data_IF_459631067562
#
_entry.id   IF_459631067562
#
_cell.length_a   1.000
_cell.length_b   1.000
_cell.length_c   1.000
_cell.angle_alpha   90.00
_cell.angle_beta   90.00
_cell.angle_gamma   90.00
#
_symmetry.space_group_name_H-M   'P 1'
#
loop_
_entity.id
_entity.type
_entity.pdbx_description
1 polymer ?
#
# COMPACT_ATOMS: atom_id res chain seq x y z
N UNK A 1 -7.74 -27.34 -6.10
CA UNK A 1 -8.24 -26.50 -5.52
C UNK A 1 -7.64 -26.16 -3.81
N UNK A 2 -7.27 -24.96 -3.32
CA UNK A 2 -7.18 -24.75 -2.31
C UNK A 2 -8.65 -23.99 -1.57
N UNK A 3 -8.91 -24.35 -0.48
CA UNK A 3 -10.51 -24.30 -0.41
C UNK A 3 -10.43 -22.40 0.27
N UNK A 4 -11.27 -21.57 -0.19
CA UNK A 4 -11.91 -20.64 0.07
C UNK A 4 -12.26 -20.39 1.40
N UNK A 5 -10.95 -20.19 2.57
CA UNK A 5 -11.22 -19.96 3.81
C UNK A 5 -11.69 -18.14 3.69
N UNK A 6 -12.93 -18.41 3.76
CA UNK A 6 -13.61 -16.82 4.22
C UNK A 6 -12.81 -16.54 5.10
N UNK A 7 -12.00 -15.43 5.03
CA UNK A 7 -11.09 -14.98 5.77
C UNK A 7 -12.30 -14.15 6.38
N UNK A 8 -12.42 -13.95 7.99
CA UNK A 8 -12.89 -12.95 8.65
C UNK A 8 -12.55 -11.01 8.22
N UNK A 9 -13.09 -10.31 8.14
CA UNK A 9 -13.06 -8.64 6.88
C UNK A 9 -11.73 -8.05 8.19
N UNK A 10 -10.52 -8.01 7.52
CA UNK A 10 -9.32 -7.30 8.05
C UNK A 10 -9.92 -6.30 8.59
N UNK A 11 -9.46 -6.08 10.17
CA UNK A 11 -9.76 -4.71 10.99
C UNK A 11 -8.10 -4.37 11.18
N UNK A 12 -7.58 -2.94 10.64
CA UNK A 12 -6.78 -2.52 10.90
C UNK A 12 -7.28 -1.16 12.87
N UNK A 13 -5.95 -1.96 14.05
CA UNK A 13 -6.35 -1.25 14.84
C UNK A 13 -4.99 -0.12 14.83
N UNK A 14 -5.04 1.06 15.24
CA UNK A 14 -4.26 1.84 15.31
C UNK A 14 -4.53 2.57 16.68
N UNK A 15 -2.93 2.52 17.64
CA UNK A 15 -3.39 2.66 19.28
C UNK A 15 -2.39 3.95 19.27
N UNK A 16 -3.08 5.34 19.22
CA UNK A 16 -2.71 6.39 19.31
C UNK A 16 -4.28 7.53 18.77
N UNK A 17 -3.78 8.78 19.68
CA UNK A 17 -4.60 9.69 19.04
C UNK A 17 -4.52 10.39 17.62
N UNK A 18 -5.97 10.28 16.58
CA UNK A 18 -5.95 10.65 15.28
C UNK A 18 -4.57 12.25 14.79
N UNK A 19 -4.81 13.18 15.86
CA UNK A 19 -3.98 14.23 15.87
C UNK A 19 -2.57 14.24 15.68
N UNK A 20 -1.70 12.86 16.58
CA UNK A 20 -0.59 12.65 16.88
C UNK A 20 0.00 12.31 15.07
N UNK A 21 1.22 12.95 15.26
CA UNK A 21 2.37 12.67 13.92
C UNK A 21 2.60 11.68 14.16
N UNK A 22 2.31 10.61 12.82
CA UNK A 22 3.13 9.81 12.56
C UNK A 22 4.22 9.44 11.74
N UNK A 23 4.38 10.44 10.44
CA UNK A 23 5.29 10.49 9.77
C UNK A 23 6.06 11.83 9.35
N UNK A 24 6.62 12.26 8.37
CA UNK A 24 7.55 13.44 7.76
C UNK A 24 7.03 12.85 5.90
N UNK A 25 5.86 13.93 6.05
CA UNK A 25 5.68 14.16 4.33
C UNK A 25 6.29 16.10 3.53
N UNK A 26 6.24 16.35 2.58
CA UNK A 26 6.56 17.01 1.57
C UNK A 26 5.96 18.62 2.39
N UNK A 27 5.06 18.90 2.94
CA UNK A 27 4.56 19.34 3.48
C UNK A 27 4.70 19.54 5.26
N UNK A 28 5.29 18.87 5.57
CA UNK A 28 5.21 18.73 7.13
C UNK A 28 5.19 17.43 8.02
N UNK A 29 4.80 17.32 8.68
CA UNK A 29 4.15 16.08 9.74
C UNK A 29 2.75 15.77 9.24
N UNK A 30 3.11 14.60 9.01
CA UNK A 30 1.26 13.73 8.76
C UNK A 30 0.95 13.21 9.65
N UNK A 31 -0.34 13.43 10.10
CA UNK A 31 -0.91 12.81 11.15
C UNK A 31 -1.66 11.49 11.09
N UNK A 32 -1.43 10.61 12.06
CA UNK A 32 -2.07 9.02 12.29
C UNK A 32 -3.46 9.13 11.57
N UNK A 33 -4.20 10.77 11.79
CA UNK A 33 -5.57 10.13 10.92
C UNK A 33 -5.92 10.58 9.67
N UNK A 34 -4.83 10.96 8.95
CA UNK A 34 -4.42 11.43 7.63
C UNK A 34 -4.07 9.97 6.80
N UNK A 35 -3.02 8.93 7.85
CA UNK A 35 -2.52 8.24 7.02
C UNK A 35 -3.59 6.85 7.19
N UNK A 36 -4.06 6.86 8.55
CA UNK A 36 -5.20 5.90 8.14
C UNK A 36 -6.53 6.31 7.03
N UNK A 37 -7.04 7.54 6.50
CA UNK A 37 -7.49 7.52 5.61
C UNK A 37 -7.00 7.46 4.34
N UNK A 38 -5.74 7.64 4.15
CA UNK A 38 -5.45 7.65 3.06
C UNK A 38 -5.08 6.02 2.78
N UNK A 39 -4.99 5.11 3.88
CA UNK A 39 -5.53 3.50 3.77
C UNK A 39 -6.60 3.02 3.51
N UNK A 40 -7.60 3.51 3.96
CA UNK A 40 -8.55 3.46 3.66
C UNK A 40 -9.48 3.40 2.39
N UNK A 41 -8.88 5.09 2.04
CA UNK A 41 -9.13 5.12 0.77
C UNK A 41 -8.62 4.24 -0.52
N UNK A 42 -7.33 4.12 -0.31
CA UNK A 42 -6.65 3.39 -1.33
C UNK A 42 -7.78 1.50 -1.43
N UNK A 43 -7.63 0.81 -0.03
CA UNK A 43 -8.44 -0.15 0.06
C UNK A 43 -9.50 -0.15 -0.80
N UNK A 44 -10.90 0.93 -0.37
CA UNK A 44 -12.16 1.10 -1.18
C UNK A 44 -11.70 1.44 -2.80
N UNK A 45 -10.34 1.30 -3.26
CA UNK A 45 -10.34 1.44 -4.81
C UNK A 45 -9.48 0.34 -5.49
N UNK A 46 -9.20 -0.65 -4.45
CA UNK A 46 -8.05 -1.64 -5.30
C UNK A 46 -9.23 -2.54 -5.59
N UNK A 47 -8.68 -3.16 -7.34
CA UNK A 47 -9.99 -4.53 -7.62
C UNK A 47 -10.40 -5.25 -6.49
N UNK A 48 -11.26 -5.88 -7.57
CA UNK A 48 -11.72 -7.39 -6.80
C UNK A 48 -11.31 -8.26 -6.67
N UNK A 49 -10.30 -8.41 -7.70
CA UNK A 49 -9.53 -9.66 -8.11
C UNK A 49 -7.87 -8.98 -8.34
N UNK A 50 -7.45 -10.00 -7.40
CA UNK A 50 -5.36 -9.83 -8.08
C UNK A 50 -4.81 -8.90 -6.74
N UNK A 51 -3.32 -9.16 -6.95
CA UNK A 51 -2.96 -8.35 -5.67
C UNK A 51 -2.34 -7.10 -6.18
N UNK A 52 -1.09 -6.07 -5.33
CA UNK A 52 -1.17 -5.29 -4.69
C UNK A 52 0.41 -5.31 -5.01
N UNK A 53 0.99 -4.90 -6.50
CA UNK A 53 2.52 -4.71 -6.54
C UNK A 53 3.20 -3.21 -5.84
N UNK A 54 4.04 -3.07 -5.04
CA UNK A 54 4.70 -1.78 -4.28
C UNK A 54 5.98 -1.50 -4.69
N UNK A 55 5.81 -0.79 -5.61
CA UNK A 55 7.33 -0.42 -6.30
C UNK A 55 7.64 1.12 -5.71
N UNK A 56 7.30 2.08 -5.26
CA UNK A 56 7.54 3.37 -5.11
C UNK A 56 8.54 3.49 -3.69
N UNK A 57 9.74 4.88 -3.95
CA UNK A 57 10.48 4.28 -2.77
C UNK A 57 9.61 5.24 -1.47
N UNK A 58 8.48 6.15 -1.44
CA UNK A 58 7.97 6.36 -0.37
C UNK A 58 7.89 5.85 0.70
N UNK A 59 8.27 5.98 1.81
CA UNK A 59 8.03 4.94 3.65
C UNK A 59 6.77 5.19 3.76
N UNK A 60 6.23 6.42 3.17
CA UNK A 60 4.96 6.74 3.88
C UNK A 60 3.97 6.19 2.82
N UNK A 61 4.31 5.98 1.64
CA UNK A 61 3.41 5.15 0.63
C UNK A 61 3.45 3.93 0.44
N UNK A 62 4.74 3.37 0.84
CA UNK A 62 4.82 1.68 1.25
C UNK A 62 4.15 1.59 2.18
N UNK A 63 4.15 1.95 3.45
CA UNK A 63 3.06 1.74 4.30
C UNK A 63 1.71 1.91 4.06
N UNK A 64 1.26 3.14 3.09
CA UNK A 64 -0.31 2.91 3.23
C UNK A 64 -0.99 1.89 2.01
N UNK A 65 0.13 1.39 1.43
CA UNK A 65 0.14 0.68 0.17
C UNK A 65 -0.09 -1.14 0.68
N UNK A 66 1.05 -1.03 1.94
CA UNK A 66 0.69 -2.79 2.26
C UNK A 66 -0.75 -2.60 3.41
N UNK A 67 -0.79 -1.48 4.05
CA UNK A 67 -1.74 -1.59 4.80
C UNK A 67 -3.42 -1.77 4.25
N UNK A 68 -3.38 -1.17 3.30
CA UNK A 68 -4.62 -0.82 1.85
C UNK A 68 -4.58 -2.41 1.51
N UNK A 69 -3.44 -2.94 0.87
CA UNK A 69 -3.66 -4.18 0.45
C UNK A 69 -4.49 -5.34 1.69
N UNK A 70 -3.75 -5.38 2.72
CA UNK A 70 -4.33 -6.12 3.81
C UNK A 70 -5.65 -6.11 4.15
N UNK A 71 -5.47 -4.83 4.58
CA UNK A 71 -7.17 -4.11 4.81
C UNK A 71 -8.21 -5.18 3.39
N UNK A 72 -7.66 -4.95 2.30
CA UNK A 72 -8.52 -5.25 0.85
C UNK A 72 -8.78 -6.85 1.09
N UNK A 73 -7.82 -7.36 2.23
CA UNK A 73 -7.47 -9.09 2.06
C UNK A 73 -6.74 -9.51 0.61
N UNK A 74 -5.86 -8.95 -0.02
CA UNK A 74 -4.76 -8.94 -1.00
C UNK A 74 -3.68 -9.40 -0.26
N UNK A 75 -2.34 -9.86 -1.13
CA UNK A 75 -1.42 -10.16 -0.77
C UNK A 75 -0.67 -8.67 -1.40
N UNK A 76 0.80 -7.93 -0.70
CA UNK A 76 1.45 -6.98 -1.13
C UNK A 76 2.44 -7.84 -1.43
N UNK A 77 2.81 -7.46 -2.75
CA UNK A 77 4.14 -8.29 -3.93
C UNK A 77 4.57 -7.01 -3.49
N UNK A 78 6.33 -7.39 -2.70
CA UNK A 78 7.51 -6.28 -2.40
C UNK A 78 8.83 -7.20 -3.40
N UNK A 79 8.65 -6.60 -4.51
CA UNK A 79 10.16 -6.84 -5.41
C UNK A 79 11.67 -6.64 -4.86
N UNK A 80 12.45 -7.69 -5.00
CA UNK A 80 13.72 -7.37 -4.18
C UNK A 80 14.20 -6.85 -5.02
N UNK A 81 14.40 -5.91 -5.70
CA UNK A 81 14.95 -4.97 -6.24
C UNK A 81 13.61 -4.21 -7.31
N UNK A 82 14.48 -2.79 -7.97
CA UNK A 82 13.64 -1.85 -8.80
C UNK A 82 14.11 -2.22 -10.43
N UNK A 83 14.48 -2.69 -10.73
CA UNK A 83 14.82 -3.60 -12.41
C UNK A 83 13.46 -3.67 -12.64
N UNK A 84 13.64 -2.80 -14.16
CA UNK A 84 12.30 -3.07 -15.32
C UNK A 84 11.83 -4.33 -15.22
N UNK A 85 13.00 -5.41 -15.66
CA UNK A 85 13.30 -6.73 -15.49
C UNK A 85 12.45 -7.90 -14.59
N UNK A 86 12.90 -7.47 -13.38
CA UNK A 86 12.15 -8.01 -12.14
C UNK A 86 10.87 -7.30 -12.03
N UNK A 87 10.68 -6.59 -12.27
CA UNK A 87 9.00 -6.01 -12.69
C UNK A 87 8.10 -6.71 -13.32
N UNK A 88 8.97 -6.62 -14.51
CA UNK A 88 8.27 -7.82 -16.04
C UNK A 88 8.40 -9.17 -15.36
N UNK A 89 9.08 -10.03 -14.72
CA UNK A 89 9.06 -11.23 -14.13
C UNK A 89 7.81 -11.70 -13.06
N UNK A 90 7.60 -10.46 -12.20
CA UNK A 90 6.83 -11.01 -11.02
C UNK A 90 5.10 -10.58 -11.86
N UNK A 91 5.31 -9.64 -12.87
CA UNK A 91 3.97 -9.39 -13.53
C UNK A 91 3.16 -10.33 -14.09
N UNK A 92 4.61 -11.39 -14.21
CA UNK A 92 4.19 -13.00 -15.17
C UNK A 92 3.60 -13.83 -14.43
N UNK A 93 4.14 -13.87 -13.01
CA UNK A 93 4.36 -14.97 -12.24
C UNK A 93 3.06 -14.78 -11.17
N UNK A 94 3.02 -13.30 -10.99
CA UNK A 94 1.96 -13.42 -9.56
C UNK A 94 0.40 -12.24 -10.05
N UNK A 95 -0.71 -12.46 -9.88
CA UNK A 95 -1.65 -11.96 -10.46
C UNK A 95 -2.04 -10.27 -9.90
N UNK A 96 -0.77 -9.78 -10.64
CA UNK A 96 -1.55 -8.19 -9.94
C UNK A 96 -2.22 -7.38 -10.71
N UNK A 97 -3.00 -6.66 -9.41
CA UNK A 97 -3.96 -5.96 -9.88
C UNK A 97 -4.05 -4.48 -10.54
N UNK A 98 -2.83 -4.20 -8.87
CA UNK A 98 -2.31 -2.92 -9.19
C UNK A 98 -1.17 -2.47 -8.65
N UNK A 99 -0.58 -1.52 -9.24
CA UNK A 99 0.45 -0.88 -9.05
C UNK A 99 0.50 0.24 -8.14
N UNK A 100 1.24 0.26 -7.05
CA UNK A 100 1.75 1.11 -6.14
C UNK A 100 3.03 2.00 -6.55
N UNK A 101 3.27 2.42 -7.51
CA UNK A 101 4.29 3.12 -7.99
C UNK A 101 4.87 4.78 -7.23
N UNK A 102 5.83 5.22 -7.76
CA UNK A 102 6.40 6.40 -7.63
C UNK A 102 5.32 7.58 -7.83
N UNK A 103 4.66 7.37 -8.92
CA UNK A 103 3.68 8.24 -9.57
C UNK A 103 2.30 7.78 -8.71
N UNK A 104 2.21 7.04 -8.18
CA UNK A 104 0.72 6.82 -7.39
C UNK A 104 1.28 7.37 -6.11
N UNK A 105 2.48 7.62 -5.59
CA UNK A 105 2.84 7.76 -4.33
C UNK A 105 2.84 9.83 -4.46
N UNK A 106 3.15 10.24 -5.36
CA UNK A 106 3.11 11.79 -5.58
C UNK A 106 1.87 11.77 -5.34
N UNK A 107 0.91 11.28 -5.60
CA UNK A 107 -0.78 11.49 -5.64
C UNK A 107 -1.29 11.57 -4.00
N UNK A 108 -0.05 10.87 -3.07
CA UNK A 108 -0.47 11.04 -1.77
C UNK A 108 0.30 12.41 -0.88
N UNK A 109 0.82 12.98 -1.75
CA UNK A 109 1.97 13.47 -1.17
C UNK A 109 2.95 13.40 -0.89
N UNK A 110 3.57 12.26 -1.10
CA UNK A 110 4.89 11.48 -0.48
C UNK A 110 5.90 11.36 -1.59
N UNK A 111 6.89 11.78 -0.85
CA UNK A 111 8.07 12.02 -1.13
C UNK A 111 9.08 11.21 -1.09
N UNK A 112 9.79 10.90 -2.35
CA UNK A 112 11.04 9.53 -2.48
C UNK A 112 11.58 9.84 -1.12
N UNK A 113 12.10 8.73 -0.55
CA UNK A 113 12.90 8.89 0.62
C UNK A 113 14.50 9.23 -0.14
N UNK A 114 15.53 10.25 0.52
CA UNK A 114 16.67 10.40 -0.11
C UNK A 114 17.56 9.51 1.14
#
# INVERSE_FOLDING_TARGET
MKGSTEHAPASLRFASAPGRPLALGAQGPVSLGRFRADVEQLADRLPADGDVLVTCDSRYAFGVALLAAWLASRAAILPPNRLAASRADIRRRFPVAFECDDRWAAGLGAQPDV
#
